data_IF_444849274558
#
_entry.id   IF_444849274558
#
_cell.length_a   1.000
_cell.length_b   1.000
_cell.length_c   1.000
_cell.angle_alpha   90.00
_cell.angle_beta   90.00
_cell.angle_gamma   90.00
#
_symmetry.space_group_name_H-M   'P 1'
#
loop_
_entity.id
_entity.type
_entity.pdbx_description
1 polymer ?
#
# COMPACT_ATOMS: atom_id res chain seq x y z
N UNK A 1 2.64 -6.29 21.66
CA UNK A 1 3.40 -6.77 20.28
C UNK A 1 2.85 -7.06 19.13
N UNK A 2 3.65 -6.49 18.01
CA UNK A 2 2.78 -6.44 16.72
C UNK A 2 3.30 -7.56 15.80
N UNK A 3 2.59 -8.18 15.24
CA UNK A 3 2.82 -9.51 14.44
C UNK A 3 3.67 -9.11 13.08
N UNK A 4 4.24 -10.04 12.61
CA UNK A 4 5.32 -9.42 11.68
C UNK A 4 4.47 -9.75 10.08
N UNK A 5 4.20 -9.03 9.35
CA UNK A 5 3.51 -9.30 8.47
C UNK A 5 3.63 -8.22 6.71
N UNK A 6 3.81 -9.57 5.50
CA UNK A 6 3.93 -9.09 4.50
C UNK A 6 3.23 -8.17 3.60
N UNK A 7 3.12 -6.95 3.46
CA UNK A 7 2.39 -6.19 2.85
C UNK A 7 2.68 -5.70 1.32
N UNK A 8 1.64 -5.95 0.12
CA UNK A 8 1.94 -5.69 -1.33
C UNK A 8 0.75 -5.32 -1.52
N UNK A 9 1.12 -3.67 -2.07
CA UNK A 9 0.55 -2.94 -2.95
C UNK A 9 0.44 -2.58 -4.02
N UNK A 10 -0.82 -2.31 -5.06
CA UNK A 10 -0.20 -2.37 -6.54
C UNK A 10 -1.24 -1.10 -6.36
N UNK A 11 -1.07 -0.75 -7.31
CA UNK A 11 -1.51 0.57 -8.41
C UNK A 11 -1.35 0.92 -9.58
N UNK A 12 -2.36 0.26 -10.14
CA UNK A 12 -2.43 -0.04 -11.75
C UNK A 12 -1.40 -1.69 -12.36
N UNK A 13 0.02 -0.87 -12.65
CA UNK A 13 0.75 -2.07 -12.79
C UNK A 13 2.06 -1.75 -11.56
N UNK A 14 2.09 -0.50 -11.31
CA UNK A 14 3.08 -0.63 -10.30
C UNK A 14 2.76 -1.67 -9.21
N UNK A 15 3.70 -2.53 -8.46
CA UNK A 15 3.53 -3.14 -7.21
C UNK A 15 5.01 -1.77 -6.54
N UNK A 16 4.24 -1.75 -5.20
CA UNK A 16 4.86 -0.97 -4.25
C UNK A 16 5.07 -1.96 -2.93
N UNK A 17 6.84 -2.22 -2.58
CA UNK A 17 6.96 -3.19 -1.73
C UNK A 17 7.85 -2.22 -0.25
N UNK A 18 8.27 -1.30 -0.65
CA UNK A 18 8.40 -0.03 0.54
C UNK A 18 7.87 0.91 0.16
N UNK A 19 7.01 1.61 1.32
CA UNK A 19 6.55 2.58 1.83
C UNK A 19 7.03 3.02 3.38
N UNK A 20 6.73 4.28 3.56
CA UNK A 20 7.07 4.85 4.91
C UNK A 20 5.52 4.82 5.68
N UNK A 21 4.85 4.59 5.37
CA UNK A 21 3.45 4.59 5.93
C UNK A 21 2.00 3.94 5.34
N UNK A 22 1.26 3.36 5.76
CA UNK A 22 0.44 2.66 5.40
C UNK A 22 -0.82 3.07 6.69
N UNK A 23 -2.13 3.87 5.92
CA UNK A 23 -3.23 3.65 6.91
C UNK A 23 -4.23 3.59 6.14
N UNK A 24 -5.14 2.80 6.56
CA UNK A 24 -6.86 1.99 6.17
C UNK A 24 -7.46 2.49 7.55
N UNK A 25 -8.52 3.69 6.66
CA UNK A 25 -9.90 3.47 7.66
C UNK A 25 -11.20 3.10 6.97
N UNK A 26 -11.39 1.74 7.93
CA UNK A 26 -12.75 1.02 7.58
C UNK A 26 -13.87 1.72 8.96
N UNK A 27 -14.86 2.30 8.01
CA UNK A 27 -16.11 2.68 8.98
C UNK A 27 -17.40 1.76 8.69
N UNK A 28 -18.00 1.35 9.24
CA UNK A 28 -19.77 0.75 8.67
C UNK A 28 -20.51 2.45 8.47
N UNK A 29 -20.75 2.26 7.33
CA UNK A 29 -21.84 2.93 6.80
C UNK A 29 -21.00 4.50 5.72
N UNK A 30 -19.84 4.16 6.04
CA UNK A 30 -19.02 5.27 5.16
C UNK A 30 -17.98 4.93 3.98
N UNK A 31 -16.97 5.69 3.76
CA UNK A 31 -16.95 5.27 2.51
C UNK A 31 -15.16 4.73 2.93
N UNK A 32 -14.65 3.83 2.96
CA UNK A 32 -13.69 3.22 3.42
C UNK A 32 -12.03 3.85 2.56
N UNK A 33 -11.70 4.44 3.11
CA UNK A 33 -10.28 5.16 2.75
C UNK A 33 -8.74 4.38 3.04
N UNK A 34 -7.76 4.29 2.48
CA UNK A 34 -6.53 3.98 2.24
C UNK A 34 -5.61 5.46 2.36
N UNK A 35 -4.62 5.26 2.51
CA UNK A 35 -3.41 6.51 2.13
C UNK A 35 -2.37 5.46 2.24
N UNK A 36 -1.13 5.99 1.23
CA UNK A 36 0.20 5.14 1.66
C UNK A 36 1.32 6.37 1.16
N UNK A 37 2.37 6.38 2.02
CA UNK A 37 3.23 7.24 1.64
C UNK A 37 4.31 6.62 1.06
N UNK A 38 5.05 6.58 0.18
CA UNK A 38 6.14 6.30 -0.86
C UNK A 38 6.84 7.46 -1.31
N UNK A 39 8.28 6.86 -1.24
CA UNK A 39 9.29 7.69 -2.05
C UNK A 39 8.94 7.51 -3.17
N UNK A 40 8.96 9.13 -4.30
CA UNK A 40 8.98 8.97 -5.89
C UNK A 40 10.01 8.39 -6.39
N UNK A 41 11.28 8.16 -6.23
CA UNK A 41 11.55 7.22 -6.87
C UNK A 41 11.87 5.75 -6.94
N UNK A 42 10.74 5.09 -5.83
CA UNK A 42 9.84 4.06 -6.28
C UNK A 42 8.83 3.41 -6.79
N UNK A 43 8.42 4.46 -7.03
CA UNK A 43 7.11 5.08 -8.91
C UNK A 43 7.52 4.87 -9.41
N UNK A 44 8.96 4.89 -10.35
CA UNK A 44 9.34 5.09 -11.04
C UNK A 44 10.13 4.33 -11.96
N UNK A 45 10.31 3.28 -12.68
CA UNK A 45 11.02 2.66 -13.39
C UNK A 45 12.16 3.73 -14.26
N UNK A 46 13.87 3.64 -14.14
CA UNK A 46 14.00 5.20 -14.48
C UNK A 46 14.44 5.67 -15.63
N UNK A 47 13.85 5.15 -16.51
CA UNK A 47 13.59 5.51 -17.93
C UNK A 47 12.69 5.93 -19.13
N UNK A 48 11.19 6.02 -18.05
CA UNK A 48 9.87 6.35 -18.83
C UNK A 48 9.13 6.73 -18.95
N UNK A 49 9.08 8.13 -18.43
CA UNK A 49 8.23 8.54 -18.52
C UNK A 49 8.61 10.39 -18.36
N UNK A 50 7.97 11.17 -19.77
CA UNK A 50 7.70 12.69 -19.38
C UNK A 50 6.36 13.35 -18.98
N UNK A 51 5.47 11.92 -18.44
CA UNK A 51 4.59 12.75 -17.51
C UNK A 51 4.48 12.28 -16.16
N UNK A 52 4.06 13.64 -15.94
CA UNK A 52 4.11 13.82 -14.07
C UNK A 52 3.77 12.05 -13.30
N UNK A 53 4.24 11.92 -12.41
CA UNK A 53 3.22 10.68 -11.22
C UNK A 53 2.65 10.81 -11.13
N UNK A 54 2.16 11.98 -10.53
CA UNK A 54 0.83 12.14 -9.95
C UNK A 54 -0.37 12.36 -11.14
N UNK A 55 -0.17 12.52 -12.51
CA UNK A 55 -1.46 12.38 -13.36
C UNK A 55 -1.44 10.81 -13.83
N UNK A 56 -0.22 9.69 -14.07
CA UNK A 56 -0.40 8.59 -14.11
C UNK A 56 -0.75 8.14 -13.13
N UNK A 57 -1.27 7.98 -11.73
CA UNK A 57 -1.39 7.35 -10.77
C UNK A 57 -3.10 7.43 -10.64
N UNK A 58 -3.67 8.76 -10.96
CA UNK A 58 -4.86 9.37 -10.54
C UNK A 58 -5.80 8.46 -11.22
N UNK A 59 -6.95 8.13 -10.48
CA UNK A 59 -8.00 7.19 -11.31
C UNK A 59 -7.59 5.48 -11.64
N UNK A 60 -6.17 5.35 -11.07
CA UNK A 60 -5.79 4.58 -11.14
C UNK A 60 -6.37 2.87 -9.99
N UNK A 61 -6.68 1.87 -10.53
CA UNK A 61 -6.85 0.59 -9.45
C UNK A 61 -5.98 0.00 -8.08
N UNK A 62 -6.59 0.39 -6.80
CA UNK A 62 -5.35 0.05 -6.13
C UNK A 62 -6.33 -1.06 -5.76
N UNK A 63 -4.94 -2.32 -5.24
CA UNK A 63 -4.90 -3.36 -4.72
C UNK A 63 -4.09 -3.24 -3.60
N UNK A 64 -4.77 -3.93 -1.77
CA UNK A 64 -4.16 -3.67 -0.90
C UNK A 64 -4.12 -5.40 -0.42
N UNK A 65 -3.05 -5.70 0.04
CA UNK A 65 -2.87 -7.50 0.56
C UNK A 65 -1.62 -7.36 1.81
N UNK A 66 -2.45 -7.50 2.67
CA UNK A 66 -1.55 -8.06 4.29
C UNK A 66 -1.61 -9.29 4.37
N UNK A 67 -1.00 -9.64 4.94
CA UNK A 67 -0.93 -11.49 4.91
C UNK A 67 0.10 -11.29 6.18
N UNK A 68 0.26 -12.41 6.84
CA UNK A 68 0.87 -13.07 7.98
C UNK A 68 2.28 -13.24 7.28
N UNK A 69 3.64 -12.84 8.01
CA UNK A 69 5.06 -13.16 7.13
C UNK A 69 5.16 -14.19 7.27
N UNK A 70 5.63 -14.94 6.02
CA UNK A 70 6.41 -16.46 5.88
C UNK A 70 7.09 -17.00 6.99
N UNK A 71 6.77 -18.20 7.32
CA UNK A 71 6.94 -19.14 8.74
C UNK A 71 6.35 -18.91 9.99
N UNK A 72 5.20 -18.09 9.97
CA UNK A 72 4.25 -17.49 11.37
C UNK A 72 2.71 -18.48 10.85
N UNK A 73 2.60 -19.03 9.62
CA UNK A 73 1.34 -20.08 9.11
C UNK A 73 1.32 -20.84 10.23
N UNK A 74 2.57 -21.37 10.87
CA UNK A 74 2.72 -22.85 11.29
C UNK A 74 1.71 -22.23 12.54
N UNK A 75 1.83 -21.22 13.26
CA UNK A 75 1.45 -20.94 14.29
C UNK A 75 0.25 -20.23 13.99
N UNK A 76 -0.55 -20.05 12.61
CA UNK A 76 -2.09 -19.82 12.52
C UNK A 76 -2.65 -21.01 12.14
N UNK A 77 -2.01 -21.99 11.92
CA UNK A 77 -2.26 -23.51 10.94
C UNK A 77 -4.22 -23.94 12.17
N UNK A 78 -3.71 -23.91 12.98
CA UNK A 78 -5.17 -24.18 13.75
C UNK A 78 -6.28 -23.57 13.77
N UNK A 79 -5.99 -21.97 13.13
CA UNK A 79 -7.32 -21.38 12.71
C UNK A 79 -7.31 -21.05 11.17
N UNK A 80 -7.74 -21.40 10.31
CA UNK A 80 -8.14 -21.02 9.06
C UNK A 80 -7.53 -20.01 8.32
N UNK A 81 -6.13 -20.13 7.64
CA UNK A 81 -5.30 -18.93 7.57
C UNK A 81 -6.12 -17.68 6.50
N UNK A 82 -7.06 -18.33 6.14
CA UNK A 82 -7.91 -16.78 4.93
C UNK A 82 -8.01 -16.16 6.29
N UNK A 83 -8.17 -16.31 7.08
CA UNK A 83 -9.43 -15.45 8.35
C UNK A 83 -8.19 -13.98 8.87
N UNK A 84 -7.03 -14.09 8.27
CA UNK A 84 -6.31 -13.67 8.66
C UNK A 84 -5.65 -12.40 7.49
N UNK A 85 -5.87 -12.26 6.07
CA UNK A 85 -5.81 -12.15 4.63
C UNK A 85 -6.54 -10.37 4.89
N UNK A 86 -6.08 -9.11 5.12
CA UNK A 86 -6.61 -8.24 4.80
C UNK A 86 -6.86 -7.76 3.28
N UNK A 87 -8.19 -8.01 2.76
CA UNK A 87 -7.89 -7.44 1.49
C UNK A 87 -8.89 -5.73 1.47
N UNK A 88 -8.15 -4.62 0.19
CA UNK A 88 -8.45 -4.10 0.05
C UNK A 88 -8.68 -3.00 -1.31
N UNK A 89 -9.33 -3.19 -2.08
CA UNK A 89 -9.56 -2.72 -3.47
C UNK A 89 -10.27 -1.47 -3.92
N UNK A 90 -9.56 -0.26 -4.30
CA UNK A 90 -10.09 0.97 -4.52
C UNK A 90 -9.81 1.70 -5.91
N UNK A 91 -9.91 3.16 -5.77
CA UNK A 91 -8.75 3.69 -6.75
C UNK A 91 -8.36 4.80 -6.12
N UNK A 92 -7.26 5.41 -6.77
CA UNK A 92 -6.67 6.55 -6.54
C UNK A 92 -7.32 7.95 -6.68
N UNK A 93 -7.68 8.54 -5.77
CA UNK A 93 -8.58 9.88 -5.58
C UNK A 93 -7.73 11.28 -5.50
N UNK A 94 -6.75 11.06 -5.16
CA UNK A 94 -5.72 11.77 -4.66
C UNK A 94 -4.30 11.83 -4.36
N UNK A 95 -3.68 12.51 -4.88
CA UNK A 95 -2.47 12.53 -4.60
C UNK A 95 -1.07 13.75 -4.09
N UNK A 96 -0.53 13.50 -3.20
CA UNK A 96 0.46 14.48 -2.77
C UNK A 96 1.38 14.41 -2.90
N UNK A 97 2.35 15.78 -3.24
CA UNK A 97 3.82 15.14 -3.58
C UNK A 97 4.08 16.04 -2.17
N UNK A 98 5.13 15.65 -1.60
CA UNK A 98 6.05 16.15 -0.44
C UNK A 98 7.63 16.16 -0.79
N UNK A 99 8.61 17.37 -0.62
CA UNK A 99 9.45 17.19 -0.73
C UNK A 99 9.92 16.57 1.04
N UNK A 100 11.01 15.44 0.60
CA UNK A 100 11.88 15.32 1.96
C UNK A 100 12.33 16.32 2.45
N UNK A 101 11.70 17.11 4.45
CA UNK A 101 12.67 17.57 5.08
C UNK A 101 13.64 16.72 5.67
N UNK A 102 14.86 17.18 5.99
CA UNK A 102 15.62 16.26 6.54
C UNK A 102 15.86 16.48 8.00
N UNK A 103 14.95 17.07 8.34
CA UNK A 103 14.46 17.63 10.13
C UNK A 103 13.86 16.29 10.54
N UNK A 104 12.95 15.31 9.60
CA UNK A 104 11.92 13.82 10.86
C UNK A 104 12.76 12.92 10.18
N UNK A 105 14.57 12.52 10.35
CA UNK A 105 15.04 11.40 10.45
C UNK A 105 16.03 11.51 11.70
#
# INVERSE_FOLDING_TARGET
MALQTNTRIKIGEITITNFSNLKIDQEIHAHNTFSVEVRQDLLVPEFKSVMPVSQRLYGEKVTIEVKPAEGLEDLLLFNNSNDYVLHFSGIVTKIKTRKSRFEDL
#
